data_IF_163624695649
#
_entry.id   IF_163624695649
#
_cell.length_a   1.000
_cell.length_b   1.000
_cell.length_c   1.000
_cell.angle_alpha   90.00
_cell.angle_beta   90.00
_cell.angle_gamma   90.00
#
_symmetry.space_group_name_H-M   'P 1'
#
loop_
_entity.id
_entity.type
_entity.pdbx_description
1 polymer ?
#
# COMPACT_ATOMS: atom_id res chain seq x y z
N UNK A 1 -15.28 6.04 -2.96
CA UNK A 1 -13.35 6.04 -3.05
C UNK A 1 -12.68 6.30 -1.72
N UNK A 2 -11.69 5.58 -1.56
CA UNK A 2 -10.84 4.77 -0.55
C UNK A 2 -10.17 6.53 -0.66
N UNK A 3 -9.82 7.72 0.70
CA UNK A 3 -9.12 8.21 0.60
C UNK A 3 -7.64 8.20 0.46
N UNK A 4 -6.96 7.70 -0.32
CA UNK A 4 -5.98 7.25 -0.91
C UNK A 4 -5.76 7.02 -2.36
N UNK A 5 -4.20 7.30 -2.63
CA UNK A 5 -3.84 7.47 -4.11
C UNK A 5 -3.28 6.09 -4.15
N UNK A 6 -3.91 5.02 -5.21
CA UNK A 6 -3.48 4.20 -5.44
C UNK A 6 -2.31 3.88 -6.57
N UNK A 7 -0.96 3.61 -6.22
CA UNK A 7 -0.23 3.20 -7.12
C UNK A 7 0.28 1.76 -7.65
N UNK A 8 0.77 1.36 -8.74
CA UNK A 8 1.18 0.00 -8.85
C UNK A 8 2.61 0.20 -8.17
N UNK A 9 3.10 -1.09 -7.66
CA UNK A 9 4.29 -0.80 -7.05
C UNK A 9 4.77 -2.53 -7.34
N UNK A 10 4.95 -2.87 -8.73
CA UNK A 10 5.37 -4.15 -9.52
C UNK A 10 6.52 -3.83 -10.26
N UNK A 11 7.46 -5.03 -10.64
CA UNK A 11 8.19 -5.03 -11.44
C UNK A 11 7.67 -4.90 -13.10
N UNK A 12 6.13 -5.27 -12.91
CA UNK A 12 5.95 -4.69 -14.65
C UNK A 12 5.64 -3.44 -14.90
N UNK A 13 6.09 -2.59 -13.64
CA UNK A 13 6.15 -1.03 -13.89
C UNK A 13 4.55 -0.52 -14.98
N UNK A 14 4.45 0.66 -15.82
CA UNK A 14 3.67 0.72 -16.66
C UNK A 14 2.90 -0.21 -17.31
N UNK A 15 3.48 -1.65 -17.69
CA UNK A 15 2.60 -2.41 -18.01
C UNK A 15 1.70 -3.37 -17.02
N UNK A 16 1.61 -3.28 -15.90
CA UNK A 16 0.63 -3.19 -15.08
C UNK A 16 -0.64 -2.72 -15.93
N UNK A 17 -0.73 -1.54 -16.23
CA UNK A 17 -2.01 -0.99 -15.92
C UNK A 17 -2.50 -1.59 -17.97
N UNK A 18 -1.62 -2.18 -18.48
CA UNK A 18 -1.91 -3.10 -19.92
C UNK A 18 -2.52 -4.48 -19.80
N UNK A 19 -1.97 -5.29 -18.77
CA UNK A 19 -2.14 -6.51 -18.44
C UNK A 19 -2.53 -6.85 -16.86
N UNK A 20 -1.95 -6.53 -16.14
CA UNK A 20 -2.78 -6.57 -14.75
C UNK A 20 -3.91 -5.74 -14.70
N UNK A 21 -4.52 -4.71 -14.92
CA UNK A 21 -5.61 -3.83 -14.37
C UNK A 21 -7.28 -4.06 -14.98
N UNK A 22 -7.13 -4.52 -16.31
CA UNK A 22 -7.77 -5.42 -16.96
C UNK A 22 -8.39 -6.39 -16.37
N UNK A 23 -7.57 -7.68 -16.20
CA UNK A 23 -7.62 -8.61 -15.60
C UNK A 23 -8.89 -8.80 -14.31
N UNK A 24 -8.26 -7.87 -13.17
CA UNK A 24 -9.04 -7.31 -12.57
C UNK A 24 -9.89 -6.57 -12.14
N UNK A 25 -10.58 -5.50 -13.35
CA UNK A 25 -11.08 -4.45 -13.51
C UNK A 25 -11.15 -3.27 -12.54
N UNK A 26 -9.76 -3.36 -12.82
CA UNK A 26 -9.38 -1.91 -12.15
C UNK A 26 -8.95 -0.80 -13.02
N UNK A 27 -9.08 0.39 -12.63
CA UNK A 27 -8.78 1.44 -13.58
C UNK A 27 -7.38 1.88 -13.68
N UNK A 28 -6.62 2.37 -14.47
CA UNK A 28 -5.39 2.46 -14.69
C UNK A 28 -4.86 3.68 -13.27
N UNK A 29 -3.56 2.77 -12.79
CA UNK A 29 -3.62 3.50 -11.73
C UNK A 29 -1.51 4.08 -11.87
N UNK A 30 -1.20 5.40 -10.99
CA UNK A 30 0.07 5.29 -11.55
C UNK A 30 1.08 4.89 -10.84
N UNK A 31 2.17 4.36 -11.51
CA UNK A 31 3.49 3.74 -11.00
C UNK A 31 3.91 4.38 -10.23
N UNK A 32 4.59 3.83 -9.38
CA UNK A 32 5.88 3.72 -8.39
C UNK A 32 6.96 4.28 -9.30
N UNK A 33 7.95 5.06 -9.14
CA UNK A 33 9.12 4.78 -9.37
C UNK A 33 9.87 4.20 -8.06
N UNK A 34 10.21 3.21 -9.46
CA UNK A 34 11.17 1.68 -8.66
C UNK A 34 12.69 1.44 -9.05
N UNK A 35 13.66 0.97 -8.78
CA UNK A 35 14.95 0.52 -9.46
C UNK A 35 14.48 -0.63 -10.20
N UNK A 36 15.45 -0.64 -11.00
CA UNK A 36 15.23 -1.85 -11.70
C UNK A 36 15.04 -3.37 -11.10
N UNK A 37 14.13 -4.39 -11.31
CA UNK A 37 13.93 -5.34 -10.32
C UNK A 37 15.40 -6.12 -10.73
N UNK A 38 16.01 -6.88 -9.46
CA UNK A 38 16.83 -7.69 -9.48
C UNK A 38 16.76 -8.62 -10.75
N UNK A 39 17.73 -9.69 -11.00
CA UNK A 39 17.32 -10.63 -11.47
C UNK A 39 17.35 -12.21 -10.99
N UNK A 40 17.94 -12.15 -9.31
CA UNK A 40 17.89 -12.83 -8.07
C UNK A 40 17.16 -12.38 -7.42
N UNK A 41 16.34 -12.73 -6.76
CA UNK A 41 15.57 -12.39 -5.23
C UNK A 41 16.31 -13.36 -4.18
N UNK A 42 17.04 -12.11 -3.52
CA UNK A 42 18.34 -13.25 -2.25
C UNK A 42 17.15 -12.91 -1.08
N UNK A 43 17.31 -14.14 -0.45
CA UNK A 43 16.64 -13.73 1.22
C UNK A 43 17.51 -13.42 2.22
N UNK A 44 16.90 -12.74 2.97
CA UNK A 44 17.34 -11.73 4.43
C UNK A 44 18.03 -10.63 3.69
N UNK A 45 17.72 -9.98 2.67
CA UNK A 45 18.33 -8.74 2.14
C UNK A 45 17.17 -8.41 1.67
N UNK A 46 17.17 -6.68 2.44
CA UNK A 46 15.89 -5.52 2.44
C UNK A 46 15.26 -5.60 0.52
N UNK A 47 14.14 -5.60 0.73
CA UNK A 47 13.89 -5.78 -0.92
C UNK A 47 13.77 -4.44 -1.53
N UNK A 48 14.11 -4.48 -2.53
CA UNK A 48 14.53 -3.56 -3.51
C UNK A 48 13.35 -2.54 -4.08
N UNK A 49 12.44 -2.53 -2.93
CA UNK A 49 11.08 -1.91 -3.27
C UNK A 49 11.22 -1.05 -2.47
N UNK A 50 11.60 -1.52 -1.00
CA UNK A 50 11.58 -0.68 0.24
C UNK A 50 11.97 0.89 0.27
N UNK A 51 13.47 1.27 -0.21
CA UNK A 51 13.69 2.06 -0.05
C UNK A 51 13.15 3.26 -0.75
N UNK A 52 12.67 2.91 -2.27
CA UNK A 52 11.98 3.37 -3.14
C UNK A 52 10.40 4.12 -3.23
N UNK A 53 9.67 2.96 -2.12
CA UNK A 53 8.43 3.09 -1.44
C UNK A 53 8.68 4.66 -0.40
N UNK A 54 9.73 4.31 0.41
CA UNK A 54 9.73 5.32 1.14
C UNK A 54 10.00 7.05 0.66
N UNK A 55 11.06 6.72 -0.07
CA UNK A 55 10.93 8.26 -1.47
C UNK A 55 9.61 8.76 -1.70
N UNK A 56 8.89 7.85 -2.16
CA UNK A 56 7.57 8.07 -3.37
C UNK A 56 6.29 8.35 -2.13
N UNK A 57 6.91 8.01 -0.82
CA UNK A 57 6.06 7.84 0.17
C UNK A 57 5.68 9.89 0.39
N UNK A 58 7.30 9.91 0.61
CA UNK A 58 8.17 11.68 1.06
C UNK A 58 7.56 12.11 2.07
N UNK A 59 7.59 10.91 2.97
CA UNK A 59 6.90 11.35 4.77
C UNK A 59 5.53 11.65 4.52
N UNK A 60 4.68 11.34 3.44
CA UNK A 60 3.12 10.68 3.64
C UNK A 60 2.79 9.79 4.09
N UNK A 61 1.54 9.22 4.95
CA UNK A 61 1.53 8.57 5.35
C UNK A 61 0.98 7.29 4.00
N UNK A 62 1.37 5.68 4.22
CA UNK A 62 1.19 4.85 3.26
C UNK A 62 1.19 3.53 3.54
N UNK A 63 0.43 2.75 2.38
CA UNK A 63 0.57 1.40 3.02
C UNK A 63 0.58 0.95 1.73
N UNK A 64 1.64 -0.20 1.30
CA UNK A 64 2.79 -1.27 1.39
C UNK A 64 1.78 -2.67 1.24
N UNK A 65 1.06 -3.13 0.30
CA UNK A 65 0.63 -4.40 0.20
C UNK A 65 1.86 -5.02 -1.11
N UNK A 66 2.06 -6.60 -0.60
CA UNK A 66 3.04 -7.12 -1.39
C UNK A 66 3.44 -8.66 0.05
N UNK A 67 3.35 -9.59 -1.48
CA UNK A 67 3.44 -10.95 -0.79
C UNK A 67 5.08 -10.86 -0.20
N UNK A 68 5.81 -10.35 -0.79
CA UNK A 68 7.67 -10.40 -0.60
C UNK A 68 8.22 -9.47 0.68
N UNK A 69 7.11 -9.06 1.22
CA UNK A 69 7.18 -7.92 2.45
C UNK A 69 8.06 -8.99 3.30
N UNK A 70 9.34 -8.44 4.12
CA UNK A 70 10.09 -9.14 5.20
C UNK A 70 10.01 -8.41 6.65
N UNK A 71 10.54 -9.21 7.70
CA UNK A 71 10.44 -8.38 8.62
C UNK A 71 11.70 -7.21 8.66
N UNK A 72 12.80 -7.78 7.76
CA UNK A 72 13.48 -6.90 7.34
C UNK A 72 13.22 -5.18 7.19
N UNK A 73 12.52 -5.53 6.16
CA UNK A 73 11.40 -4.54 5.51
C UNK A 73 10.73 -3.35 6.20
N UNK A 74 10.25 -3.88 7.40
CA UNK A 74 9.21 -3.39 8.47
C UNK A 74 9.79 -2.88 9.40
N UNK A 75 11.59 -3.82 10.10
CA UNK A 75 12.26 -2.74 10.84
C UNK A 75 12.88 -1.76 10.07
N UNK A 76 13.74 -1.71 8.90
CA UNK A 76 13.74 -0.59 7.84
C UNK A 76 12.87 0.45 8.19
N UNK A 77 11.38 -0.10 7.37
CA UNK A 77 11.01 1.78 7.42
C UNK A 77 10.39 2.10 8.46
N UNK A 78 10.36 1.36 9.65
CA UNK A 78 10.03 1.80 10.96
C UNK A 78 11.20 2.97 11.43
N UNK A 79 12.47 2.73 11.19
CA UNK A 79 13.56 3.41 11.39
C UNK A 79 13.94 4.64 10.47
N UNK A 80 13.34 4.33 8.83
CA UNK A 80 13.72 5.53 8.31
C UNK A 80 12.49 6.42 7.61
N UNK A 81 11.17 6.08 7.50
CA UNK A 81 10.38 6.97 7.55
C UNK A 81 9.41 7.22 8.45
N UNK A 82 9.59 8.73 8.72
CA UNK A 82 8.94 9.52 9.46
C UNK A 82 7.67 9.28 9.45
N UNK A 83 6.87 9.57 8.86
CA UNK A 83 5.41 8.82 8.80
C UNK A 83 4.95 7.55 8.91
N UNK A 84 3.64 6.99 9.37
CA UNK A 84 3.26 5.74 9.75
C UNK A 84 3.27 5.13 8.21
N UNK A 85 3.55 3.89 8.30
CA UNK A 85 3.42 3.19 7.28
C UNK A 85 3.12 1.98 7.71
N UNK A 86 1.90 1.31 7.34
CA UNK A 86 1.39 -0.42 6.78
C UNK A 86 2.08 -1.33 6.05
N UNK A 87 2.66 -1.80 6.26
CA UNK A 87 3.24 -2.98 5.54
C UNK A 87 2.65 -4.37 5.71
N UNK A 88 1.49 -4.45 5.15
CA UNK A 88 0.65 -5.55 5.05
C UNK A 88 0.88 -6.64 3.92
N UNK A 89 1.48 -7.83 4.23
CA UNK A 89 2.42 -8.98 3.84
C UNK A 89 0.54 -9.73 3.53
N UNK A 90 0.31 -10.65 2.20
CA UNK A 90 -0.36 -10.80 1.82
C UNK A 90 -0.14 -12.54 1.45
N UNK A 91 -0.16 -13.24 1.50
CA UNK A 91 -0.28 -14.98 0.75
C UNK A 91 -0.50 -14.44 -0.49
N UNK A 92 0.39 -15.17 -1.65
CA UNK A 92 0.25 -14.74 -3.27
C UNK A 92 -0.79 -15.68 -3.99
N UNK A 93 -0.80 -16.97 -3.38
CA UNK A 93 -1.46 -18.25 -4.01
C UNK A 93 -3.42 -17.88 -3.52
N UNK A 94 -3.58 -16.83 -2.56
CA UNK A 94 -4.68 -16.83 -1.95
C UNK A 94 -5.28 -15.44 -2.88
N UNK A 95 -4.30 -14.12 -2.80
CA UNK A 95 -4.65 -12.89 -3.31
C UNK A 95 -5.22 -12.18 -2.20
N UNK A 96 -5.77 -11.21 -2.00
CA UNK A 96 -6.16 -10.29 -1.47
C UNK A 96 -7.59 -11.09 -0.56
N UNK A 97 -8.02 -10.77 0.34
CA UNK A 97 -9.16 -11.83 1.19
C UNK A 97 -9.90 -10.20 2.00
N UNK A 98 -11.57 -10.61 2.42
CA UNK A 98 -11.88 -9.09 3.32
C UNK A 98 -10.92 -9.42 4.76
N UNK A 99 -10.62 -10.11 5.10
CA UNK A 99 -9.42 -9.63 6.55
C UNK A 99 -8.45 -8.93 6.14
N UNK A 100 -7.99 -8.79 4.57
CA UNK A 100 -6.78 -7.94 4.42
C UNK A 100 -7.56 -6.16 4.19
N UNK A 101 -8.68 -6.36 3.88
CA UNK A 101 -9.32 -5.37 3.44
C UNK A 101 -10.02 -4.55 5.02
N UNK A 102 -9.95 -5.11 5.73
CA UNK A 102 -10.68 -4.54 6.79
C UNK A 102 -9.40 -4.44 7.74
N UNK A 103 -8.32 -5.12 7.94
CA UNK A 103 -6.53 -4.44 8.13
C UNK A 103 -6.46 -2.67 7.50
N UNK A 104 -6.36 -2.79 6.18
CA UNK A 104 -6.42 -1.64 5.51
C UNK A 104 -7.63 -0.41 5.51
N UNK A 105 -8.50 -1.21 6.11
CA UNK A 105 -9.83 0.20 5.69
C UNK A 105 -9.54 0.47 7.78
N UNK A 106 -9.32 -0.37 8.60
CA UNK A 106 -8.93 0.03 10.20
C UNK A 106 -7.75 1.19 10.09
N UNK A 107 -6.84 0.97 9.34
CA UNK A 107 -5.89 1.61 9.32
C UNK A 107 -5.85 3.19 8.88
N UNK A 108 -6.63 3.16 7.62
CA UNK A 108 -7.02 4.16 6.69
C UNK A 108 -8.43 5.37 7.92
N UNK A 109 -8.88 4.59 8.40
CA UNK A 109 -9.58 4.95 9.94
C UNK A 109 -9.46 5.70 10.90
N UNK A 110 -8.22 5.21 11.23
CA UNK A 110 -7.23 5.64 12.56
C UNK A 110 -6.56 6.68 11.86
N UNK A 111 -6.17 7.35 10.85
CA UNK A 111 -5.81 8.45 10.27
C UNK A 111 -6.85 9.53 10.05
N UNK A 112 -8.24 9.22 10.33
CA UNK A 112 -9.29 10.74 10.06
C UNK A 112 -8.77 11.39 11.45
N UNK A 113 -8.77 12.42 11.04
CA UNK A 113 -8.49 13.22 12.18
C UNK A 113 -10.20 13.69 12.80
N UNK A 114 -10.34 13.91 14.08
CA UNK A 114 -11.19 13.96 14.91
C UNK A 114 -12.34 15.48 13.78
N UNK A 115 -11.86 16.22 13.17
CA UNK A 115 -13.22 16.74 12.25
C UNK A 115 -13.30 15.89 11.12
N UNK A 116 -13.11 14.93 10.95
CA UNK A 116 -13.51 14.29 9.47
C UNK A 116 -14.60 13.15 10.25
N UNK A 117 -14.20 12.90 11.52
CA UNK A 117 -15.14 11.84 12.19
C UNK A 117 -16.40 12.20 12.57
N UNK A 118 -17.05 13.69 12.37
CA UNK A 118 -17.63 14.09 13.48
C UNK A 118 -18.58 14.62 12.17
N UNK A 119 -18.00 15.05 10.65
CA UNK A 119 -19.45 14.80 9.80
C UNK A 119 -20.08 13.27 9.20
N UNK A 120 -19.14 12.62 9.73
CA UNK A 120 -19.75 11.00 9.61
C UNK A 120 -21.15 10.63 10.54
N UNK A 121 -20.71 11.16 11.79
CA UNK A 121 -21.68 11.01 12.68
C UNK A 121 -23.16 11.78 12.75
N UNK A 122 -23.13 12.64 11.91
CA UNK A 122 -24.60 13.41 11.77
C UNK A 122 -25.58 13.31 11.31
N UNK A 123 -25.64 12.32 10.51
CA UNK A 123 -26.49 11.44 9.26
C UNK A 123 -27.70 11.05 10.02
N UNK A 124 -27.66 10.47 11.09
CA UNK A 124 -28.75 9.77 11.58
C UNK A 124 -29.38 10.26 12.99
N UNK A 125 -29.91 11.21 12.93
CA UNK A 125 -30.61 12.05 13.32
C UNK A 125 -31.72 13.21 12.44
N UNK A 126 -32.50 12.57 11.92
CA UNK A 126 -33.82 13.42 11.39
C UNK A 126 -34.26 12.40 10.62
N UNK A 127 -35.51 11.92 10.80
CA UNK A 127 -36.59 11.51 10.23
C UNK A 127 -37.69 10.00 10.68
#
# INVERSE_FOLDING_TARGET
ALPCVLMWATAWMESANEVIAPLLGLPEFPVADLPEAPEEYEVGVLNWKTQALVQAAAGRPFIWVADSITELDQAWVSTHHRGHALLHRVDSTIGLIDTDFAVIDDWLRDRRTPDQQREQGQGEQQG
#
